data_IF_352472355063
#
_entry.id   IF_352472355063
#
_cell.length_a   1.000
_cell.length_b   1.000
_cell.length_c   1.000
_cell.angle_alpha   90.00
_cell.angle_beta   90.00
_cell.angle_gamma   90.00
#
_symmetry.space_group_name_H-M   'P 1'
#
loop_
_entity.id
_entity.type
_entity.pdbx_description
1 polymer ?
#
# COMPACT_ATOMS: atom_id res chain seq x y z
N UNK A 1 -6.85 17.43 31.22
CA UNK A 1 -7.49 16.60 31.01
C UNK A 1 -9.04 16.61 30.12
N UNK A 2 -8.25 15.57 28.75
CA UNK A 2 -9.17 15.56 27.39
C UNK A 2 -10.70 14.82 27.66
N UNK A 3 -11.58 15.01 28.12
CA UNK A 3 -12.77 14.15 27.96
C UNK A 3 -12.85 13.72 26.71
N UNK A 4 -12.73 12.16 26.95
CA UNK A 4 -13.27 11.39 25.92
C UNK A 4 -14.39 11.13 25.35
N UNK A 5 -14.81 11.79 24.03
CA UNK A 5 -15.97 11.85 23.65
C UNK A 5 -16.41 10.72 22.96
N UNK A 6 -18.04 10.01 22.81
CA UNK A 6 -18.40 8.96 22.77
C UNK A 6 -16.94 7.95 21.01
N UNK A 7 -16.81 9.56 20.33
CA UNK A 7 -16.36 8.81 19.23
C UNK A 7 -14.69 8.32 19.33
N UNK A 8 -13.67 8.67 20.67
CA UNK A 8 -12.87 7.71 20.71
C UNK A 8 -13.04 6.78 21.78
N UNK A 9 -14.27 6.33 22.56
CA UNK A 9 -14.59 5.46 22.81
C UNK A 9 -15.48 3.96 21.98
N UNK A 10 -15.85 4.64 20.96
CA UNK A 10 -16.06 3.60 19.73
C UNK A 10 -14.86 3.29 19.14
N UNK A 11 -13.87 4.43 19.15
CA UNK A 11 -12.34 4.15 18.34
C UNK A 11 -11.40 3.45 19.11
N UNK A 12 -11.97 2.91 20.37
CA UNK A 12 -11.21 1.92 21.67
C UNK A 12 -11.78 0.97 21.65
N UNK A 13 -13.16 0.43 21.22
CA UNK A 13 -13.94 -0.42 21.47
C UNK A 13 -13.32 -1.90 20.81
N UNK A 14 -12.49 -1.63 19.98
CA UNK A 14 -12.09 -3.02 18.95
C UNK A 14 -10.79 -3.38 19.89
N UNK A 15 -10.10 -2.46 20.31
CA UNK A 15 -8.88 -2.74 21.23
C UNK A 15 -9.09 -3.35 21.97
N UNK A 16 -10.27 -4.04 22.61
CA UNK A 16 -11.12 -4.27 23.97
C UNK A 16 -11.65 -5.70 23.61
N UNK A 17 -11.21 -7.11 23.91
CA UNK A 17 -12.11 -8.24 23.49
C UNK A 17 -13.15 -8.02 24.68
N UNK A 18 -14.14 -8.30 24.12
CA UNK A 18 -15.61 -8.51 24.89
C UNK A 18 -15.13 -9.09 26.33
N UNK A 19 -15.55 -8.09 27.46
CA UNK A 19 -15.18 -8.13 28.78
C UNK A 19 -15.02 -7.19 29.26
N UNK A 20 -14.16 -5.98 28.70
CA UNK A 20 -13.99 -4.64 29.42
C UNK A 20 -15.13 -3.33 28.88
N UNK A 21 -15.28 -2.72 30.51
CA UNK A 21 -16.25 -1.68 30.31
C UNK A 21 -15.32 -0.32 30.46
N UNK A 22 -15.57 0.47 29.44
CA UNK A 22 -14.72 1.82 29.59
C UNK A 22 -15.26 2.80 30.35
N UNK A 23 -15.35 3.01 31.40
CA UNK A 23 -16.31 3.87 32.19
C UNK A 23 -15.68 5.05 32.48
N UNK A 24 -14.17 5.62 32.52
CA UNK A 24 -13.56 7.36 32.31
C UNK A 24 -12.02 6.74 31.76
N UNK A 25 -12.09 7.56 31.30
CA UNK A 25 -10.43 7.80 30.59
C UNK A 25 -10.08 9.33 30.95
N UNK A 26 -9.18 9.09 31.37
CA UNK A 26 -8.19 10.48 32.40
C UNK A 26 -6.69 10.08 31.13
N UNK A 27 -6.78 10.96 30.56
CA UNK A 27 -5.49 12.03 30.20
C UNK A 27 -4.16 12.32 31.26
N UNK A 28 -3.69 11.34 31.67
CA UNK A 28 -2.47 12.29 32.67
C UNK A 28 -1.01 12.89 32.05
N UNK A 29 -1.42 14.10 32.29
CA UNK A 29 -0.33 15.20 31.29
C UNK A 29 1.01 14.92 32.48
N UNK A 30 0.97 14.70 33.62
CA UNK A 30 2.20 14.55 34.68
C UNK A 30 3.63 14.37 34.52
N UNK A 31 3.33 12.85 33.22
CA UNK A 31 4.41 12.42 33.03
C UNK A 31 5.31 12.81 32.20
N UNK A 32 6.12 14.02 32.91
CA UNK A 32 7.88 15.02 32.31
C UNK A 32 7.37 16.05 31.48
N UNK A 33 8.65 16.97 31.85
CA UNK A 33 7.97 17.63 31.19
C UNK A 33 9.08 17.79 29.64
N UNK A 34 9.10 16.37 29.28
CA UNK A 34 9.79 16.33 27.94
C UNK A 34 9.40 15.53 27.01
N UNK A 35 8.39 14.81 27.43
CA UNK A 35 7.70 13.89 26.68
C UNK A 35 6.08 13.39 27.41
N UNK A 36 5.30 14.64 26.74
CA UNK A 36 3.70 13.90 26.92
C UNK A 36 3.52 12.55 26.64
N UNK A 37 3.15 11.80 27.78
CA UNK A 37 3.05 10.38 27.42
C UNK A 37 1.22 10.44 27.50
N UNK A 38 0.25 9.97 26.58
CA UNK A 38 -1.12 9.79 26.69
C UNK A 38 -1.20 8.53 27.38
N UNK A 39 -2.13 8.49 28.73
CA UNK A 39 -2.13 7.30 29.07
C UNK A 39 -4.02 7.30 29.56
N UNK A 40 -4.50 5.89 29.25
CA UNK A 40 -5.99 5.24 29.27
C UNK A 40 -6.04 4.48 29.88
N UNK A 41 -6.53 4.82 31.16
CA UNK A 41 -7.65 3.80 32.26
C UNK A 41 -8.88 3.15 31.57
N UNK A 42 -8.41 1.77 31.41
CA UNK A 42 -9.90 1.01 31.52
C UNK A 42 -10.18 -0.15 32.69
N UNK A 43 -11.18 0.08 32.55
CA UNK A 43 -11.89 -0.85 33.65
C UNK A 43 -12.42 -2.52 33.54
N UNK A 44 -11.83 -3.80 34.35
CA UNK A 44 -12.61 -4.84 33.50
C UNK A 44 -14.28 -4.80 34.09
N UNK A 45 -15.05 -5.28 32.82
CA UNK A 45 -16.42 -5.65 33.26
C UNK A 45 -16.40 -6.55 34.06
N UNK A 46 -15.87 -7.53 34.27
CA UNK A 46 -15.92 -8.54 35.22
C UNK A 46 -15.83 -8.08 36.89
N UNK A 47 -14.96 -6.88 36.76
CA UNK A 47 -13.97 -6.91 38.03
C UNK A 47 -13.43 -5.55 38.30
N UNK A 48 -14.72 -4.52 38.36
CA UNK A 48 -14.43 -3.71 38.71
C UNK A 48 -13.12 -2.67 39.48
N UNK A 49 -12.96 -3.80 40.31
CA UNK A 49 -11.58 -3.01 40.89
C UNK A 49 -9.95 -3.21 40.45
N UNK A 50 -9.91 -3.96 38.40
CA UNK A 50 -9.36 -4.20 38.02
C UNK A 50 -9.06 -3.03 37.24
N UNK A 51 -7.83 -2.31 37.28
CA UNK A 51 -7.65 -1.08 36.58
C UNK A 51 -6.59 -1.40 35.59
N UNK A 52 -6.25 -0.91 34.59
CA UNK A 52 -5.40 -1.28 33.19
C UNK A 52 -5.22 0.09 33.06
N UNK A 53 -3.72 0.39 33.17
CA UNK A 53 -3.43 1.71 32.54
C UNK A 53 -2.76 1.42 31.10
N UNK A 54 -3.32 1.98 30.10
CA UNK A 54 -2.91 2.00 28.79
C UNK A 54 -2.22 3.02 28.60
N UNK A 55 -0.83 3.31 28.25
CA UNK A 55 0.09 4.56 27.70
C UNK A 55 0.29 4.20 25.99
N UNK A 56 -0.32 5.14 25.12
CA UNK A 56 -0.25 5.42 24.00
C UNK A 56 1.00 6.84 23.66
N UNK A 57 1.19 6.62 22.56
CA UNK A 57 2.57 7.74 21.84
C UNK A 57 1.44 8.92 21.38
N UNK A 58 2.59 9.88 21.42
CA UNK A 58 1.73 10.96 21.19
C UNK A 58 1.36 12.14 19.54
N UNK A 59 0.44 11.64 19.28
CA UNK A 59 -0.24 12.20 18.25
C UNK A 59 -0.17 13.00 17.61
N UNK A 60 0.57 14.28 18.30
CA UNK A 60 0.63 15.51 18.13
C UNK A 60 1.99 15.71 17.48
N UNK A 61 3.09 14.93 17.50
CA UNK A 61 4.02 14.85 17.31
C UNK A 61 3.96 13.92 15.65
N UNK A 62 4.09 15.28 14.22
CA UNK A 62 4.14 14.93 13.32
C UNK A 62 5.22 13.71 12.50
N UNK A 63 5.93 13.15 13.50
CA UNK A 63 7.43 12.79 13.10
C UNK A 63 7.67 11.28 12.39
N UNK A 64 8.40 10.83 11.84
CA UNK A 64 8.64 9.72 11.09
C UNK A 64 9.23 8.97 11.78
N UNK A 65 9.88 9.66 13.11
CA UNK A 65 11.22 8.64 13.57
C UNK A 65 10.51 8.58 15.04
N UNK A 66 11.26 7.21 15.59
CA UNK A 66 10.78 6.58 17.09
C UNK A 66 11.38 7.85 18.30
N UNK A 67 9.94 7.94 18.67
CA UNK A 67 10.40 8.61 20.15
C UNK A 67 10.30 7.72 21.13
N UNK A 68 10.32 8.54 22.14
CA UNK A 68 10.64 7.98 23.89
C UNK A 68 8.98 7.70 24.50
N UNK A 69 8.10 8.39 23.61
CA UNK A 69 6.52 8.09 23.92
C UNK A 69 6.41 6.68 23.04
N UNK A 70 6.97 6.60 21.63
CA UNK A 70 6.94 5.00 21.12
C UNK A 70 7.21 3.74 21.90
N UNK A 71 8.40 3.70 22.11
CA UNK A 71 8.73 3.16 23.11
C UNK A 71 8.36 2.55 24.21
N UNK A 72 7.93 3.90 25.28
CA UNK A 72 7.01 3.34 26.57
C UNK A 72 5.68 2.76 26.18
N UNK A 73 4.92 3.40 24.75
CA UNK A 73 3.51 2.64 24.48
C UNK A 73 3.89 1.26 23.81
N UNK A 74 4.99 1.07 23.25
CA UNK A 74 5.25 -0.51 23.11
C UNK A 74 5.59 -1.37 24.07
N UNK A 75 6.45 -1.25 25.39
CA UNK A 75 6.63 -1.80 26.38
C UNK A 75 5.24 -2.16 26.92
N UNK A 76 4.44 -0.95 27.32
CA UNK A 76 3.23 -1.09 28.04
C UNK A 76 2.11 -1.87 27.10
N UNK A 77 2.10 -1.86 26.03
CA UNK A 77 1.00 -2.75 25.31
C UNK A 77 1.57 -4.41 25.35
N UNK A 78 3.40 -4.70 25.55
CA UNK A 78 3.70 -5.56 25.61
C UNK A 78 3.29 -6.36 26.99
N UNK A 79 3.61 -5.59 27.98
CA UNK A 79 3.07 -6.10 29.37
C UNK A 79 1.91 -6.62 30.05
N UNK A 80 0.71 -5.02 28.73
CA UNK A 80 -0.59 -5.75 28.74
C UNK A 80 -1.01 -7.07 28.16
N UNK A 81 0.05 -7.32 26.91
CA UNK A 81 -0.45 -9.22 26.18
C UNK A 81 -0.05 -10.13 26.93
N UNK A 82 1.04 -9.86 28.12
CA UNK A 82 1.55 -10.58 29.13
C UNK A 82 -0.13 -10.72 30.14
N UNK A 83 -0.57 -9.96 30.23
CA UNK A 83 -1.53 -10.26 31.44
C UNK A 83 -2.77 -11.01 30.15
N UNK A 84 -2.85 -10.85 29.45
CA UNK A 84 -3.91 -11.39 28.68
C UNK A 84 -4.53 -10.37 27.83
N UNK A 85 -4.61 -9.12 27.49
CA UNK A 85 -4.76 -7.89 27.52
C UNK A 85 -4.90 -7.48 26.08
N UNK A 86 -5.52 -7.18 25.01
CA UNK A 86 -5.41 -7.05 23.71
C UNK A 86 -5.36 -8.65 22.96
N UNK A 87 -4.63 -8.24 21.49
CA UNK A 87 -4.61 -8.75 20.46
C UNK A 87 -3.19 -8.93 20.24
N UNK A 88 -2.40 -9.91 19.53
CA UNK A 88 -1.11 -10.24 18.99
C UNK A 88 -1.40 -9.95 17.57
N UNK A 89 -0.01 -9.01 17.14
CA UNK A 89 -0.80 -8.17 15.48
C UNK A 89 0.06 -9.67 14.76
N UNK A 90 -0.91 -9.29 13.50
CA UNK A 90 -0.23 -10.31 12.55
C UNK A 90 0.68 -9.77 11.49
N UNK A 91 1.40 -10.98 12.02
CA UNK A 91 3.09 -9.90 11.02
C UNK A 91 2.76 -9.84 9.49
N UNK A 92 2.04 -10.61 8.48
CA UNK A 92 1.49 -10.64 6.92
C UNK A 92 0.68 -9.85 7.27
N UNK A 93 -0.44 -8.96 7.50
CA UNK A 93 -1.22 -8.00 7.56
C UNK A 93 -0.22 -6.86 7.40
N UNK A 94 -1.02 -6.69 5.98
CA UNK A 94 -0.55 -5.43 5.39
C UNK A 94 -1.10 -3.37 6.48
N UNK A 95 -0.91 -3.65 7.04
CA UNK A 95 -1.09 -2.81 8.04
C UNK A 95 0.30 -2.84 8.70
N UNK A 96 1.18 -3.65 8.98
CA UNK A 96 2.39 -3.71 9.19
C UNK A 96 2.81 -4.15 8.78
N UNK A 97 3.21 -4.38 6.74
CA UNK A 97 3.74 -4.50 6.06
C UNK A 97 3.81 -3.39 5.24
N UNK A 98 5.09 -2.39 5.13
CA UNK A 98 4.99 -1.29 4.02
C UNK A 98 5.85 -1.96 2.85
N UNK A 99 5.12 -1.20 1.98
CA UNK A 99 6.28 -0.72 0.51
C UNK A 99 7.32 -0.06 0.48
N UNK A 100 8.24 -0.31 -0.08
CA UNK A 100 9.86 0.95 -0.13
C UNK A 100 9.63 1.20 -1.79
N UNK A 101 9.80 2.17 -1.87
CA UNK A 101 9.59 2.53 -3.31
C UNK A 101 11.25 2.83 -3.77
N UNK A 102 11.18 2.86 -5.39
CA UNK A 102 12.13 2.99 -6.13
C UNK A 102 13.32 4.40 -5.60
N UNK A 103 12.46 5.33 -5.20
CA UNK A 103 12.75 6.60 -4.70
C UNK A 103 13.91 6.20 -3.21
N UNK A 104 13.53 5.44 -2.12
CA UNK A 104 13.87 5.05 -0.79
C UNK A 104 14.79 4.33 -1.20
N UNK A 105 14.63 3.21 -2.25
CA UNK A 105 15.59 2.65 -2.44
C UNK A 105 17.20 3.06 -2.75
N UNK A 106 17.10 4.15 -3.51
CA UNK A 106 18.12 4.86 -4.56
C UNK A 106 18.63 5.73 -3.22
N UNK A 107 17.71 6.57 -2.41
CA UNK A 107 18.10 7.39 -1.45
C UNK A 107 19.48 6.75 -0.49
N UNK A 108 18.57 5.63 -0.11
CA UNK A 108 19.77 4.55 0.98
C UNK A 108 21.14 4.22 -0.12
N UNK A 109 21.20 4.35 -1.23
CA UNK A 109 22.52 4.20 -1.96
C UNK A 109 23.02 5.43 -2.25
N UNK A 110 22.34 6.23 -2.31
CA UNK A 110 23.19 7.80 -2.23
C UNK A 110 23.42 8.32 -0.83
N UNK A 111 23.12 7.96 0.34
CA UNK A 111 23.58 8.18 1.65
C UNK A 111 24.59 7.25 1.78
N UNK A 112 24.63 6.30 1.11
CA UNK A 112 25.99 5.22 1.44
C UNK A 112 27.09 5.70 0.77
N UNK A 113 27.04 6.26 -0.29
CA UNK A 113 27.42 6.74 -1.61
C UNK A 113 28.17 8.49 -0.80
N UNK A 114 26.79 9.02 0.20
CA UNK A 114 27.71 10.06 0.14
C UNK A 114 28.77 10.38 1.59
N UNK A 115 28.33 9.16 2.19
CA UNK A 115 29.18 8.76 3.59
C UNK A 115 30.27 8.44 3.43
N UNK A 116 30.47 7.40 2.22
CA UNK A 116 32.38 6.88 1.98
C UNK A 116 32.79 8.34 0.99
N UNK A 117 32.01 9.08 0.46
CA UNK A 117 32.59 10.27 0.03
C UNK A 117 33.00 11.25 1.54
N UNK A 118 32.63 11.71 2.34
CA UNK A 118 32.96 12.06 3.58
C UNK A 118 33.62 11.66 4.01
N UNK A 119 33.85 10.36 4.49
CA UNK A 119 35.27 9.62 4.86
C UNK A 119 36.65 10.14 3.86
N UNK A 120 36.52 9.80 2.37
CA UNK A 120 37.66 10.23 2.11
C UNK A 120 38.13 11.40 2.02
N UNK A 121 36.86 12.54 2.37
CA UNK A 121 37.45 13.98 2.66
C UNK A 121 38.26 14.05 3.93
N UNK A 122 37.72 14.34 4.85
CA UNK A 122 37.96 13.45 6.10
C UNK A 122 39.86 13.43 5.77
N UNK A 123 39.84 11.76 5.58
CA UNK A 123 41.01 11.16 5.38
C UNK A 123 41.85 12.58 4.39
N UNK A 124 41.39 13.21 3.41
CA UNK A 124 42.26 14.07 2.82
C UNK A 124 42.64 15.10 3.15
N UNK A 125 41.65 15.72 3.90
CA UNK A 125 41.94 16.87 4.91
C UNK A 125 43.02 16.73 6.02
N UNK A 126 43.03 15.37 6.51
CA UNK A 126 44.01 15.03 7.45
C UNK A 126 45.86 15.21 6.86
N UNK A 127 45.70 14.93 5.64
CA UNK A 127 46.91 14.01 4.64
C UNK A 127 47.23 15.61 3.88
N UNK A 128 46.83 16.27 3.49
CA UNK A 128 46.78 17.27 2.97
C UNK A 128 47.52 18.53 2.99
N UNK A 129 48.50 19.43 3.05
CA UNK A 129 48.84 20.92 3.36
C UNK A 129 47.73 21.80 3.23
N UNK A 130 47.42 22.27 4.28
CA UNK A 130 46.62 23.59 4.62
C UNK A 130 46.45 24.80 2.89
N UNK A 131 47.28 25.49 2.36
CA UNK A 131 47.64 25.94 1.71
C UNK A 131 47.18 25.86 -0.06
N UNK A 132 47.37 24.54 -0.11
CA UNK A 132 47.01 24.07 -1.48
C UNK A 132 45.46 23.57 -1.61
N UNK A 133 44.86 23.50 -0.24
CA UNK A 133 43.47 22.86 -0.34
C UNK A 133 42.01 23.81 -0.87
N UNK A 134 41.47 23.04 -2.04
CA UNK A 134 40.40 23.60 -2.52
C UNK A 134 39.23 22.58 -2.07
N UNK A 135 37.62 23.34 -2.27
CA UNK A 135 36.83 22.35 -2.27
C UNK A 135 37.04 21.20 -3.58
N UNK A 136 37.64 21.79 -4.51
CA UNK A 136 37.62 20.63 -6.16
C UNK A 136 38.76 19.76 -5.61
N UNK A 137 39.70 19.64 -4.78
CA UNK A 137 40.44 19.15 -4.44
C UNK A 137 39.67 18.11 -3.54
N UNK A 138 39.41 18.39 -3.03
CA UNK A 138 38.83 17.52 -1.62
C UNK A 138 37.75 16.63 -1.90
N UNK A 139 36.71 16.53 -2.85
CA UNK A 139 35.09 16.46 -2.93
C UNK A 139 35.90 15.60 -4.66
N UNK A 140 35.37 14.28 -3.93
CA UNK A 140 35.36 13.09 -4.71
C UNK A 140 34.01 12.43 -5.26
N UNK A 141 33.79 12.34 -6.09
CA UNK A 141 31.78 12.30 -6.47
C UNK A 141 32.05 10.46 -7.18
N UNK A 142 33.34 10.07 -7.09
CA UNK A 142 33.24 8.40 -7.52
C UNK A 142 32.88 7.39 -6.69
N UNK A 143 32.89 8.01 -5.45
CA UNK A 143 32.40 7.10 -4.37
C UNK A 143 30.47 6.90 -4.80
N UNK A 144 30.06 7.70 -4.83
CA UNK A 144 28.38 8.08 -5.13
C UNK A 144 27.80 7.49 -6.49
N UNK A 145 28.79 7.56 -7.36
CA UNK A 145 28.57 6.97 -8.75
C UNK A 145 28.88 5.86 -9.02
N UNK A 146 29.65 5.49 -7.47
CA UNK A 146 30.02 3.49 -7.92
C UNK A 146 29.18 2.96 -7.25
N UNK A 147 28.24 3.72 -5.77
CA UNK A 147 26.94 2.58 -5.39
C UNK A 147 26.11 2.88 -6.05
N UNK A 148 25.62 4.04 -6.95
CA UNK A 148 24.98 3.97 -7.56
C UNK A 148 24.56 2.94 -9.07
N UNK A 149 25.93 2.85 -9.11
CA UNK A 149 26.28 1.79 -10.39
C UNK A 149 26.05 0.07 -9.47
N UNK A 150 26.33 0.16 -8.59
CA UNK A 150 26.61 -1.55 -7.94
C UNK A 150 25.13 -1.17 -7.79
N UNK A 151 24.35 -0.32 -7.40
CA UNK A 151 22.77 -0.72 -7.00
C UNK A 151 22.29 -1.33 -8.48
N UNK A 152 21.79 -0.72 -9.71
CA UNK A 152 21.36 -0.74 -10.62
C UNK A 152 22.14 -1.98 -11.57
N UNK A 153 23.19 -2.43 -11.30
CA UNK A 153 24.23 -3.76 -11.81
C UNK A 153 23.96 -4.48 -11.25
N UNK A 154 23.95 -4.95 -9.99
CA UNK A 154 24.12 -5.92 -8.95
C UNK A 154 23.05 -6.20 -8.13
N UNK A 155 22.30 -5.20 -7.37
CA UNK A 155 21.12 -5.36 -7.16
C UNK A 155 19.69 -6.75 -7.40
N UNK A 156 19.62 -7.24 -6.87
CA UNK A 156 18.69 -8.35 -6.93
C UNK A 156 17.03 -7.69 -7.26
N UNK A 157 16.58 -6.22 -6.90
CA UNK A 157 15.61 -5.74 -7.21
C UNK A 157 15.69 -4.66 -8.61
N UNK A 158 17.14 -4.47 -8.91
CA UNK A 158 17.38 -4.16 -10.38
C UNK A 158 16.88 -5.28 -11.79
N UNK A 159 15.84 -4.99 -12.59
CA UNK A 159 15.62 -5.85 -13.69
C UNK A 159 15.55 -5.24 -14.51
N UNK A 160 15.82 -5.48 -15.95
CA UNK A 160 15.50 -4.87 -17.17
C UNK A 160 13.99 -5.41 -17.29
N UNK A 161 12.98 -3.71 -17.72
CA UNK A 161 11.75 -3.86 -17.83
C UNK A 161 11.35 -4.60 -18.77
N UNK A 162 10.28 -5.85 -18.66
CA UNK A 162 10.02 -6.33 -20.32
C UNK A 162 9.19 -5.37 -21.01
N UNK A 163 9.41 -4.91 -22.09
CA UNK A 163 8.68 -4.26 -23.31
C UNK A 163 8.26 -5.08 -24.71
N UNK A 164 7.52 -6.61 -23.98
CA UNK A 164 6.94 -7.08 -25.33
C UNK A 164 5.84 -6.65 -25.73
N UNK A 165 5.50 -6.29 -24.93
CA UNK A 165 4.03 -5.27 -25.41
C UNK A 165 3.39 -4.45 -23.88
N UNK A 166 2.78 -3.43 -24.07
CA UNK A 166 1.85 -2.24 -23.01
C UNK A 166 1.34 -2.60 -21.78
N UNK A 167 1.25 -4.07 -21.76
CA UNK A 167 0.36 -5.05 -20.22
C UNK A 167 1.62 -5.59 -19.61
N UNK A 168 2.99 -5.97 -20.81
CA UNK A 168 3.95 -6.50 -20.17
C UNK A 168 4.68 -5.21 -18.75
N UNK A 169 4.95 -4.24 -19.59
CA UNK A 169 5.60 -2.76 -19.23
C UNK A 169 4.77 -1.85 -17.95
N UNK A 170 3.25 -2.47 -17.98
CA UNK A 170 2.62 -1.77 -17.17
C UNK A 170 2.79 -2.78 -15.93
N UNK A 171 2.75 -4.08 -15.79
CA UNK A 171 2.98 -5.00 -14.87
C UNK A 171 4.21 -5.13 -14.14
N UNK A 172 5.30 -4.60 -15.02
CA UNK A 172 6.77 -4.88 -14.15
C UNK A 172 6.59 -3.15 -13.66
N UNK A 173 6.14 -2.32 -13.96
CA UNK A 173 5.67 -0.87 -12.80
C UNK A 173 4.88 -1.14 -11.70
N UNK A 174 4.33 -2.06 -11.51
CA UNK A 174 3.43 -2.59 -10.13
C UNK A 174 4.02 -3.44 -9.82
N UNK A 175 4.80 -4.08 -10.33
CA UNK A 175 5.54 -5.31 -9.23
C UNK A 175 5.63 -4.86 -7.91
N UNK A 176 5.23 -6.20 -6.66
CA UNK A 176 5.91 -5.87 -5.89
C UNK A 176 6.68 -7.25 -5.70
N UNK A 177 7.86 -7.17 -4.68
CA UNK A 177 8.84 -8.43 -4.57
C UNK A 177 9.04 -8.21 -2.81
N UNK A 178 8.41 -9.35 -2.29
CA UNK A 178 9.14 -9.66 -0.82
C UNK A 178 10.52 -10.15 -0.81
N UNK A 179 11.42 -10.15 -1.83
CA UNK A 179 12.72 -10.62 -1.41
C UNK A 179 13.70 -9.28 -1.79
N UNK A 180 15.08 -9.13 -1.79
CA UNK A 180 15.84 -8.60 -1.40
C UNK A 180 16.55 -7.98 -0.20
N UNK A 181 17.25 -6.65 -0.40
CA UNK A 181 18.10 -5.75 1.09
C UNK A 181 16.78 -5.54 1.51
N UNK A 182 17.09 -6.01 3.10
CA UNK A 182 15.94 -5.46 4.16
C UNK A 182 14.15 -6.13 3.88
N UNK A 183 14.23 -6.80 2.56
CA UNK A 183 13.10 -8.56 2.79
C UNK A 183 13.60 -9.63 3.05
N UNK A 184 12.71 -10.35 2.41
CA UNK A 184 13.12 -11.78 2.99
C UNK A 184 14.32 -12.55 1.93
N UNK A 185 14.73 -13.70 2.68
CA UNK A 185 15.36 -14.53 1.85
C UNK A 185 14.32 -15.82 1.39
N UNK A 186 14.96 -16.20 0.04
CA UNK A 186 13.81 -17.62 -0.30
C UNK A 186 13.63 -19.00 0.42
N UNK A 187 14.88 -19.10 1.42
CA UNK A 187 15.45 -20.12 1.89
C UNK A 187 14.72 -19.48 3.45
N UNK A 188 14.11 -18.77 3.85
CA UNK A 188 13.63 -18.14 4.87
C UNK A 188 11.85 -18.37 4.95
N UNK A 189 11.50 -17.77 3.45
CA UNK A 189 10.34 -17.42 3.05
C UNK A 189 9.07 -19.01 3.39
N UNK A 190 8.76 -19.12 4.30
CA UNK A 190 7.64 -20.09 4.93
C UNK A 190 6.71 -19.92 3.96
N UNK A 191 5.64 -20.42 4.21
CA UNK A 191 3.93 -20.85 3.43
C UNK A 191 3.50 -19.46 4.32
N UNK A 192 3.44 -19.19 5.23
CA UNK A 192 2.54 -17.87 5.37
C UNK A 192 2.84 -16.91 4.75
N UNK A 193 4.13 -16.51 4.41
CA UNK A 193 4.11 -15.23 3.78
C UNK A 193 3.60 -15.06 2.26
N UNK A 194 3.59 -16.65 1.95
CA UNK A 194 3.07 -16.85 0.76
C UNK A 194 1.92 -16.81 0.52
N UNK A 195 1.15 -17.14 1.84
CA UNK A 195 -0.53 -17.41 1.30
C UNK A 195 -1.20 -16.10 1.10
N UNK A 196 -2.31 -16.05 1.16
CA UNK A 196 -3.33 -14.67 0.55
C UNK A 196 -4.03 -14.10 1.98
N UNK A 197 -3.44 -13.35 2.77
CA UNK A 197 -4.09 -12.73 3.66
C UNK A 197 -5.42 -11.52 3.84
N UNK A 198 -5.90 -11.71 4.51
CA UNK A 198 -7.88 -10.82 4.12
C UNK A 198 -7.42 -9.72 3.82
N UNK A 199 -6.36 -8.84 4.83
CA UNK A 199 -5.70 -7.39 4.18
C UNK A 199 -5.46 -7.53 2.71
N UNK A 200 -4.80 -8.14 1.74
CA UNK A 200 -4.92 -8.47 0.35
C UNK A 200 -5.88 -7.75 -0.08
N UNK A 201 -7.47 -7.87 -0.04
CA UNK A 201 -8.58 -7.26 -0.75
C UNK A 201 -8.40 -6.10 -1.20
N UNK A 202 -8.29 -6.15 -2.68
CA UNK A 202 -7.95 -4.56 -3.05
C UNK A 202 -6.71 -3.88 -3.25
N UNK A 203 -5.77 -4.55 -2.48
CA UNK A 203 -4.00 -4.23 -2.72
C UNK A 203 -3.42 -4.85 -3.38
N UNK A 204 -3.49 -6.28 -2.84
CA UNK A 204 -2.65 -7.12 -4.07
C UNK A 204 -3.75 -8.48 -4.49
N UNK A 205 -3.03 -8.25 -6.06
CA UNK A 205 -3.83 -9.39 -6.92
C UNK A 205 -4.00 -11.07 -6.21
N UNK A 206 -4.50 -11.76 -5.44
CA UNK A 206 -4.94 -13.08 -5.28
C UNK A 206 -4.49 -13.79 -6.27
N UNK A 207 -4.43 -13.63 -7.41
CA UNK A 207 -4.19 -14.41 -8.42
C UNK A 207 -2.79 -14.45 -9.80
N UNK A 208 -2.67 -13.09 -9.72
CA UNK A 208 -1.15 -12.73 -10.01
C UNK A 208 0.13 -13.06 -9.69
N UNK A 209 1.23 -13.68 -9.74
CA UNK A 209 2.07 -14.55 -9.40
C UNK A 209 2.78 -15.31 -10.09
N UNK A 210 3.81 -15.87 -9.94
CA UNK A 210 5.10 -16.57 -11.14
C UNK A 210 4.39 -17.80 -10.51
N UNK A 211 4.67 -18.88 -11.65
CA UNK A 211 4.41 -20.20 -11.03
C UNK A 211 6.29 -20.52 -10.68
N UNK A 212 6.18 -21.62 -9.57
CA UNK A 212 7.44 -22.16 -9.12
C UNK A 212 8.02 -21.76 -7.94
N UNK A 213 9.67 -21.07 -7.70
CA UNK A 213 9.84 -21.32 -6.14
C UNK A 213 9.41 -19.52 -5.78
N UNK A 214 9.15 -19.07 -6.53
CA UNK A 214 8.71 -17.21 -6.21
C UNK A 214 7.09 -17.36 -5.85
N UNK A 215 6.67 -18.46 -5.98
CA UNK A 215 5.16 -18.29 -5.95
C UNK A 215 4.72 -17.46 -4.24
N UNK A 216 3.97 -16.72 -4.52
CA UNK A 216 3.70 -15.97 -3.12
C UNK A 216 4.49 -14.57 -2.70
N UNK A 217 5.67 -14.46 -3.20
CA UNK A 217 6.69 -13.76 -2.92
C UNK A 217 7.13 -12.54 -3.83
N UNK A 218 6.49 -12.90 -4.84
CA UNK A 218 6.66 -11.81 -6.16
C UNK A 218 4.85 -11.36 -6.80
N UNK A 219 4.63 -10.35 -6.26
CA UNK A 219 2.24 -10.20 -6.19
C UNK A 219 2.84 -8.74 -7.40
N UNK A 220 1.59 -8.99 -7.71
CA UNK A 220 1.41 -7.74 -8.38
C UNK A 220 0.07 -6.64 -7.40
N UNK A 221 0.42 -4.95 -7.79
CA UNK A 221 -0.95 -4.41 -6.92
C UNK A 221 -1.62 -4.44 -7.64
N UNK A 222 -3.03 -4.76 -7.05
CA UNK A 222 -4.11 -4.20 -7.75
C UNK A 222 -4.51 -3.09 -8.49
N UNK A 223 -5.35 -3.08 -9.51
CA UNK A 223 -5.68 -2.47 -10.23
C UNK A 223 -5.72 -0.89 -9.78
N UNK A 224 -6.80 -0.54 -8.97
CA UNK A 224 -7.15 0.45 -8.09
C UNK A 224 -5.87 1.20 -6.98
N UNK A 225 -5.14 0.19 -6.30
CA UNK A 225 -4.57 -0.01 -5.39
C UNK A 225 -3.74 1.13 -5.69
N UNK A 226 -2.95 2.28 -4.62
CA UNK A 226 -2.01 3.15 -4.77
C UNK A 226 -1.51 2.97 -3.09
N UNK A 227 -0.18 3.47 -3.09
CA UNK A 227 0.87 3.75 -2.21
C UNK A 227 0.93 5.03 -1.72
N UNK A 228 1.02 4.46 -0.48
CA UNK A 228 0.67 6.24 0.45
C UNK A 228 1.76 6.84 0.83
N UNK A 229 1.91 8.27 1.11
CA UNK A 229 3.51 8.72 1.66
C UNK A 229 4.23 8.12 2.56
N UNK A 230 3.38 7.13 3.61
CA UNK A 230 4.29 6.47 3.89
C UNK A 230 4.64 4.69 3.88
N UNK A 231 4.35 4.20 2.25
CA UNK A 231 4.60 2.85 2.42
C UNK A 231 3.59 2.16 1.67
N UNK A 232 2.95 2.13 2.72
CA UNK A 232 1.52 1.80 2.75
C UNK A 232 0.66 1.47 1.78
N UNK A 233 0.11 0.33 1.18
CA UNK A 233 -1.08 0.37 -0.04
C UNK A 233 -2.47 0.25 1.01
N UNK A 234 -3.35 1.30 -0.14
CA UNK A 234 -4.39 1.67 -0.28
C UNK A 234 -5.36 1.67 -1.33
N UNK A 235 -6.97 1.44 -0.95
CA UNK A 235 -7.67 0.76 -1.51
C UNK A 235 -8.63 2.00 -1.51
N UNK A 236 -9.45 2.02 -2.72
CA UNK A 236 -10.11 3.67 -2.70
C UNK A 236 -11.78 2.47 -2.14
N UNK A 237 -13.03 3.46 -1.56
CA UNK A 237 -14.08 3.37 -1.50
C UNK A 237 -14.95 4.20 -1.38
N UNK A 238 -16.31 3.66 -1.24
CA UNK A 238 -17.10 5.07 -1.70
C UNK A 238 -17.71 5.12 0.00
N UNK A 239 -18.27 6.05 0.31
CA UNK A 239 -18.48 6.12 1.47
C UNK A 239 -19.61 6.02 1.86
N UNK A 240 -20.65 5.36 2.60
CA UNK A 240 -22.22 5.62 2.67
C UNK A 240 -22.68 6.59 3.89
N UNK A 241 -23.75 6.81 3.61
CA UNK A 241 -24.63 7.74 4.89
C UNK A 241 -25.95 7.36 4.89
N UNK A 242 -25.91 6.47 5.95
CA UNK A 242 -27.36 6.20 6.20
C UNK A 242 -28.36 5.32 4.84
N UNK A 243 -27.40 4.60 4.24
CA UNK A 243 -27.36 3.82 3.30
C UNK A 243 -27.83 4.46 1.79
N UNK A 244 -27.05 5.59 1.84
CA UNK A 244 -26.98 6.39 0.65
C UNK A 244 -25.51 6.34 0.29
N UNK A 245 -24.98 6.35 -1.26
CA UNK A 245 -24.18 6.07 -1.22
C UNK A 245 -23.36 7.12 -1.61
N UNK A 246 -22.11 7.86 -1.71
CA UNK A 246 -21.76 8.95 -1.82
C UNK A 246 -20.89 8.96 -3.04
N UNK A 247 -20.91 9.80 -3.89
CA UNK A 247 -20.16 9.90 -5.34
C UNK A 247 -18.47 10.29 -4.71
N UNK A 248 -17.76 10.31 -3.74
CA UNK A 248 -16.37 10.94 -3.21
C UNK A 248 -15.87 9.43 -2.39
N UNK A 249 -14.57 9.24 -3.01
CA UNK A 249 -14.04 8.10 -3.46
C UNK A 249 -12.75 8.41 -2.12
N UNK A 250 -12.54 7.94 -1.39
CA UNK A 250 -11.62 7.91 0.23
C UNK A 250 -10.79 6.76 0.22
N UNK A 251 -9.08 6.68 -0.07
CA UNK A 251 -8.59 5.62 -0.16
C UNK A 251 -8.23 5.56 1.69
N UNK A 252 -8.22 4.07 1.83
CA UNK A 252 -8.19 3.63 3.10
C UNK A 252 -6.93 2.53 3.30
N UNK A 253 -6.36 2.32 4.24
CA UNK A 253 -5.24 1.45 4.45
C UNK A 253 -5.65 0.34 5.11
N UNK A 254 -5.03 -0.91 5.40
CA UNK A 254 -5.61 -2.17 5.71
C UNK A 254 -6.31 -1.96 6.84
N UNK A 255 -5.19 -0.83 7.72
CA UNK A 255 -5.40 -1.20 9.62
C UNK A 255 -7.20 0.11 9.71
N UNK A 256 -7.24 0.86 8.92
CA UNK A 256 -8.35 1.81 8.68
C UNK A 256 -9.81 1.24 8.37
N UNK A 257 -9.67 -0.15 7.52
CA UNK A 257 -10.51 -1.05 6.92
C UNK A 257 -10.98 -1.62 7.85
N UNK A 258 -10.71 -2.09 8.96
CA UNK A 258 -10.57 -3.37 9.96
C UNK A 258 -11.79 -2.95 10.31
N UNK A 259 -12.25 -1.60 10.98
CA UNK A 259 -13.39 -1.74 11.93
C UNK A 259 -14.80 -1.18 11.38
N UNK A 260 -14.57 -1.27 9.42
CA UNK A 260 -15.55 -0.62 8.83
C UNK A 260 -16.23 -1.77 8.32
N UNK A 261 -17.83 -1.40 8.29
CA UNK A 261 -18.36 -2.40 7.34
C UNK A 261 -18.94 -2.43 6.34
N UNK A 262 -18.10 -3.13 5.13
CA UNK A 262 -17.39 -2.68 3.58
C UNK A 262 -18.51 -3.56 2.54
N UNK A 263 -19.36 -2.95 1.90
CA UNK A 263 -20.11 -3.86 0.99
C UNK A 263 -19.20 -3.94 -0.21
N UNK A 264 -19.86 -4.79 -0.97
CA UNK A 264 -19.22 -5.37 -2.32
C UNK A 264 -19.94 -4.29 -3.64
N UNK A 265 -19.09 -3.96 -4.28
CA UNK A 265 -19.93 -3.16 -5.53
C UNK A 265 -20.96 -3.27 -6.61
N UNK A 266 -21.36 -4.83 -6.04
CA UNK A 266 -22.21 -5.33 -6.48
C UNK A 266 -23.95 -5.42 -6.19
N UNK A 267 -23.57 -4.47 -5.29
CA UNK A 267 -24.61 -4.27 -4.52
C UNK A 267 -25.61 -3.10 -5.32
N UNK A 268 -27.01 -3.24 -5.30
CA UNK A 268 -28.32 -2.96 -5.88
C UNK A 268 -28.49 -1.43 -5.30
N UNK A 269 -27.92 -0.44 -6.31
CA UNK A 269 -28.91 0.94 -6.45
C UNK A 269 -29.91 1.12 -6.71
N UNK A 270 -30.64 2.44 -6.30
CA UNK A 270 -31.87 3.13 -6.75
C UNK A 270 -30.60 4.21 -7.84
N UNK A 271 -31.79 5.30 -8.51
CA UNK A 271 -31.93 6.55 -9.09
C UNK A 271 -31.00 7.67 -8.26
N UNK A 272 -31.07 7.31 -6.55
CA UNK A 272 -30.87 8.47 -6.08
C UNK A 272 -29.59 7.31 -4.90
N UNK A 273 -28.62 6.76 -5.15
CA UNK A 273 -27.57 6.08 -4.90
C UNK A 273 -27.63 5.43 -3.73
N UNK A 274 -29.14 5.07 -3.77
CA UNK A 274 -29.58 4.39 -2.23
C UNK A 274 -29.53 3.16 -2.17
N UNK A 275 -28.64 1.86 -0.98
CA UNK A 275 -29.17 0.52 -1.34
C UNK A 275 -30.38 0.06 -0.96
N UNK A 276 -31.03 -0.50 -1.98
CA UNK A 276 -31.98 -1.14 -1.98
C UNK A 276 -32.53 -2.10 -0.69
N UNK A 277 -31.39 -3.71 -1.23
CA UNK A 277 -31.54 -4.04 0.00
C UNK A 277 -31.57 -3.94 1.38
N UNK A 278 -32.81 -4.67 2.35
CA UNK A 278 -32.64 -4.36 3.45
C UNK A 278 -31.42 -4.79 4.54
N UNK A 279 -31.49 -5.77 3.53
CA UNK A 279 -30.08 -6.67 4.15
C UNK A 279 -29.01 -6.73 3.39
N UNK A 280 -27.58 -6.13 3.97
CA UNK A 280 -26.53 -6.43 2.93
C UNK A 280 -25.56 -7.57 3.68
N UNK A 281 -24.89 -8.08 2.65
CA UNK A 281 -23.65 -8.77 2.68
C UNK A 281 -22.15 -7.67 2.77
N UNK A 282 -21.63 -7.39 3.89
CA UNK A 282 -20.56 -6.60 4.14
C UNK A 282 -19.43 -7.59 4.93
N UNK A 283 -18.27 -7.23 4.47
CA UNK A 283 -16.49 -6.95 4.93
C UNK A 283 -16.67 -6.79 6.23
N UNK A 284 -16.20 -7.43 7.60
CA UNK A 284 -15.51 -6.99 8.51
C UNK A 284 -14.21 -7.24 8.93
N UNK A 285 -12.88 -7.02 9.11
CA UNK A 285 -12.05 -7.82 9.40
C UNK A 285 -11.64 -9.06 9.52
N UNK A 286 -11.71 -9.50 7.89
CA UNK A 286 -12.06 -10.58 6.76
C UNK A 286 -13.38 -11.63 7.06
N UNK A 287 -14.06 -10.98 8.02
CA UNK A 287 -15.53 -11.86 7.84
C UNK A 287 -16.34 -11.33 6.74
N UNK A 288 -17.16 -12.56 6.48
CA UNK A 288 -18.62 -11.97 6.09
C UNK A 288 -19.48 -11.87 6.79
N UNK A 289 -19.96 -10.88 6.99
CA UNK A 289 -21.36 -10.62 8.03
C UNK A 289 -22.31 -10.42 7.63
N UNK A 290 -23.92 -10.28 7.71
CA UNK A 290 -25.09 -9.94 7.02
C UNK A 290 -25.63 -8.56 8.12
N UNK A 291 -25.52 -7.32 7.55
CA UNK A 291 -25.94 -6.03 8.26
C UNK A 291 -27.05 -5.52 7.68
N UNK A 292 -27.95 -4.33 8.22
CA UNK A 292 -28.82 -3.72 7.69
C UNK A 292 -27.92 -2.48 7.23
N UNK A 293 -28.66 -2.03 5.81
CA UNK A 293 -28.04 -1.52 4.70
C UNK A 293 -27.83 0.44 5.59
N UNK A 294 -28.34 0.38 6.87
CA UNK A 294 -28.08 1.44 7.55
C UNK A 294 -26.82 1.59 8.41
N UNK A 295 -26.62 0.16 8.50
CA UNK A 295 -25.15 0.04 9.12
C UNK A 295 -23.82 0.34 8.25
N UNK A 296 -23.68 0.23 7.05
CA UNK A 296 -23.09 0.29 6.18
C UNK A 296 -22.42 1.61 5.75
N UNK A 297 -20.84 1.37 6.04
CA UNK A 297 -19.98 2.68 6.22
C UNK A 297 -19.08 2.92 4.75
N UNK A 298 -18.94 1.78 4.15
CA UNK A 298 -18.68 1.74 2.40
C UNK A 298 -18.87 0.60 1.58
N UNK A 299 -18.90 1.16 0.40
CA UNK A 299 -18.82 0.24 -0.83
C UNK A 299 -17.59 0.35 -1.98
N UNK A 300 -17.33 -0.64 -2.16
CA UNK A 300 -16.10 -1.25 -2.71
C UNK A 300 -16.58 -0.30 -4.56
N UNK A 301 -15.50 0.17 -4.97
CA UNK A 301 -15.90 1.56 -6.51
C UNK A 301 -16.14 0.27 -7.58
N UNK A 302 -15.40 -0.70 -7.65
CA UNK A 302 -15.65 -1.50 -8.81
C UNK A 302 -15.36 -3.37 -8.00
N UNK A 303 -15.82 -4.05 -8.93
CA UNK A 303 -15.67 -5.41 -8.60
C UNK A 303 -14.53 -6.19 -9.21
N UNK A 304 -13.88 -5.51 -10.22
CA UNK A 304 -12.58 -4.90 -11.04
C UNK A 304 -11.29 -4.96 -9.73
N UNK A 305 -11.29 -4.19 -8.63
CA UNK A 305 -10.38 -3.62 -7.76
C UNK A 305 -9.96 -4.71 -6.85
N UNK A 306 -10.47 -5.89 -7.11
CA UNK A 306 -9.55 -6.82 -6.22
C UNK A 306 -8.84 -7.47 -7.20
N UNK A 307 -8.47 -7.44 -8.32
CA UNK A 307 -7.33 -8.09 -9.52
C UNK A 307 -6.29 -7.04 -9.58
N UNK A 308 -5.40 -7.46 -10.66
CA UNK A 308 -4.50 -6.73 -10.99
C UNK A 308 -5.03 -6.55 -12.28
N UNK A 309 -4.13 -5.61 -13.10
CA UNK A 309 -4.33 -5.28 -14.49
C UNK A 309 -4.71 -6.17 -15.66
N UNK A 310 -3.38 -7.31 -15.51
CA UNK A 310 -3.29 -8.47 -16.76
C UNK A 310 -5.10 -9.28 -16.32
N UNK A 311 -4.43 -9.43 -15.00
CA UNK A 311 -6.06 -10.69 -14.95
C UNK A 311 -7.80 -9.79 -14.97
N UNK A 312 -7.58 -8.71 -14.82
CA UNK A 312 -8.99 -7.61 -15.35
C UNK A 312 -9.35 -7.81 -16.91
N UNK A 313 -7.85 -7.74 -17.65
CA UNK A 313 -8.06 -8.16 -18.90
C UNK A 313 -8.84 -9.20 -19.42
N UNK A 314 -8.94 -10.27 -18.38
CA UNK A 314 -9.34 -11.98 -18.92
C UNK A 314 -10.96 -11.73 -18.90
N UNK A 315 -11.59 -12.38 -19.84
CA UNK A 315 -12.90 -12.33 -19.88
C UNK A 315 -13.87 -13.27 -19.39
N UNK A 316 -14.69 -13.48 -18.61
CA UNK A 316 -15.62 -14.83 -18.16
C UNK A 316 -14.62 -14.86 -16.83
N UNK A 317 -13.78 -13.81 -16.35
CA UNK A 317 -12.76 -14.37 -15.01
C UNK A 317 -13.26 -14.97 -14.08
N UNK A 318 -15.13 -14.60 -13.53
CA UNK A 318 -15.82 -15.26 -12.33
C UNK A 318 -16.13 -16.90 -12.64
N UNK A 319 -16.16 -17.30 -14.18
CA UNK A 319 -15.71 -19.08 -14.52
C UNK A 319 -14.93 -19.77 -14.11
N UNK A 320 -13.47 -18.62 -14.51
CA UNK A 320 -12.58 -19.62 -14.06
C UNK A 320 -11.97 -19.81 -13.04
N UNK A 321 -11.67 -20.98 -12.89
CA UNK A 321 -10.42 -21.88 -12.21
C UNK A 321 -9.44 -20.73 -11.90
N UNK A 322 -8.73 -20.73 -10.79
CA UNK A 322 -7.75 -19.54 -9.94
C UNK A 322 -6.21 -20.07 -10.38
N UNK A 323 -5.92 -21.37 -10.72
CA UNK A 323 -4.48 -21.94 -11.64
C UNK A 323 -4.23 -22.11 -12.77
N UNK A 324 -5.68 -21.63 -13.76
CA UNK A 324 -5.59 -21.42 -14.95
C UNK A 324 -5.51 -19.83 -15.07
N UNK A 325 -6.75 -19.34 -14.67
CA UNK A 325 -6.16 -17.61 -14.42
C UNK A 325 -4.74 -17.18 -13.93
N UNK A 326 -4.28 -17.83 -12.91
CA UNK A 326 -2.97 -17.33 -13.11
C UNK A 326 -1.99 -17.57 -13.93
N UNK A 327 -2.26 -18.61 -14.98
CA UNK A 327 -1.32 -19.24 -16.06
C UNK A 327 -2.14 -18.09 -17.47
N UNK A 328 -3.08 -17.62 -17.30
CA UNK A 328 -3.64 -16.78 -18.82
C UNK A 328 -2.99 -15.33 -18.51
N UNK A 329 -3.00 -15.08 -17.00
CA UNK A 329 -2.61 -13.48 -16.44
C UNK A 329 -0.95 -13.45 -16.92
N UNK A 330 -0.03 -14.40 -16.67
CA UNK A 330 1.28 -15.53 -16.66
C UNK A 330 1.39 -15.01 -18.57
N UNK A 331 0.87 -15.47 -19.10
CA UNK A 331 0.97 -15.72 -20.65
C UNK A 331 0.34 -14.37 -21.11
N UNK A 332 -1.14 -13.71 -21.17
CA UNK A 332 -0.85 -12.11 -21.53
C UNK A 332 0.73 -11.28 -21.80
N UNK A 333 1.42 -11.25 -20.55
CA UNK A 333 2.96 -10.85 -20.41
C UNK A 333 3.63 -11.39 -21.60
N UNK A 334 3.56 -12.21 -22.10
CA UNK A 334 4.23 -12.95 -23.22
C UNK A 334 3.78 -12.65 -24.41
N UNK A 335 3.01 -12.13 -24.60
CA UNK A 335 2.28 -12.15 -26.06
C UNK A 335 3.00 -11.42 -26.43
N UNK A 336 3.10 -11.70 -27.98
CA UNK A 336 4.12 -10.66 -28.88
C UNK A 336 3.12 -9.93 -29.76
N UNK A 337 3.32 -8.93 -29.77
CA UNK A 337 2.46 -7.50 -30.82
C UNK A 337 2.55 -8.16 -32.40
N UNK A 338 1.34 -8.35 -32.83
CA UNK A 338 1.26 -8.73 -34.27
C UNK A 338 1.40 -7.57 -35.32
N UNK A 339 2.27 -7.79 -36.58
CA UNK A 339 2.57 -7.10 -37.55
C UNK A 339 1.26 -6.08 -37.99
N UNK A 340 -0.31 -7.08 -38.09
CA UNK A 340 -1.34 -6.16 -38.03
C UNK A 340 -1.85 -6.53 -36.98
N UNK A 341 -2.12 -5.65 -35.69
CA UNK A 341 -2.91 -6.11 -34.62
C UNK A 341 -4.74 -5.90 -34.74
N UNK A 342 -5.45 -6.62 -34.30
CA UNK A 342 -6.91 -7.12 -34.26
C UNK A 342 -7.36 -6.62 -33.12
N UNK A 343 -8.44 -5.89 -33.11
CA UNK A 343 -9.48 -5.63 -31.90
C UNK A 343 -9.80 -6.69 -30.96
N UNK A 344 -9.92 -7.56 -29.63
CA UNK A 344 -10.33 -8.85 -29.37
C UNK A 344 -11.87 -8.95 -29.69
N UNK A 345 -12.51 -10.21 -30.08
CA UNK A 345 -13.90 -9.77 -30.23
C UNK A 345 -14.58 -10.16 -28.74
N UNK A 346 -13.78 -10.00 -27.60
CA UNK A 346 -14.74 -10.31 -26.17
C UNK A 346 -13.62 -9.54 -25.53
N UNK A 347 -13.99 -8.11 -24.84
CA UNK A 347 -13.21 -7.76 -23.90
C UNK A 347 -13.51 -7.56 -23.02
N UNK A 348 -12.76 -6.67 -22.03
CA UNK A 348 -12.87 -6.50 -20.16
C UNK A 348 -13.48 -4.83 -20.64
N UNK A 349 -13.09 -3.77 -21.68
CA UNK A 349 -13.13 -2.40 -21.44
C UNK A 349 -11.83 -1.97 -20.64
N UNK A 350 -11.06 -2.72 -19.85
CA UNK A 350 -9.92 -2.80 -18.99
C UNK A 350 -8.29 -2.46 -20.06
N UNK A 351 -8.72 -2.79 -21.70
CA UNK A 351 -7.26 -2.69 -22.39
C UNK A 351 -7.04 -1.63 -22.71
N UNK A 352 -7.40 -0.77 -23.08
CA UNK A 352 -7.63 0.75 -23.60
C UNK A 352 -6.95 1.45 -22.61
N UNK A 353 -7.63 1.92 -21.05
CA UNK A 353 -6.73 2.23 -20.40
C UNK A 353 -5.54 1.88 -19.96
N UNK A 354 -5.32 0.26 -19.77
CA UNK A 354 -3.90 -0.55 -19.54
C UNK A 354 -3.08 -0.21 -20.71
N UNK A 355 -3.65 0.04 -22.21
CA UNK A 355 -2.30 0.56 -23.54
C UNK A 355 -2.46 1.75 -23.00
N UNK A 356 -2.89 3.01 -22.79
CA UNK A 356 -2.98 4.34 -22.48
C UNK A 356 -1.75 4.61 -21.07
N UNK A 357 -2.66 4.05 -20.34
CA UNK A 357 -1.47 4.45 -19.15
C UNK A 357 -0.02 3.43 -19.12
N UNK A 358 0.25 2.21 -19.59
CA UNK A 358 1.37 1.81 -19.85
C UNK A 358 2.62 2.48 -20.30
N UNK A 359 2.80 3.70 -20.99
CA UNK A 359 3.81 4.56 -21.29
C UNK A 359 4.13 3.84 -23.03
N UNK A 360 4.09 2.95 -23.42
CA UNK A 360 4.53 2.54 -24.75
C UNK A 360 3.79 3.23 -25.88
N UNK A 361 2.43 3.49 -25.36
CA UNK A 361 1.55 4.39 -26.07
C UNK A 361 2.34 5.90 -26.36
N UNK A 362 2.10 6.44 -27.42
CA UNK A 362 2.65 8.02 -27.09
C UNK A 362 0.96 8.79 -27.57
N UNK A 363 0.60 9.12 -26.44
CA UNK A 363 -0.84 9.92 -26.44
C UNK A 363 -0.88 11.62 -26.74
N UNK A 364 -1.39 12.13 -27.56
CA UNK A 364 -1.88 13.34 -28.12
C UNK A 364 -2.46 14.28 -26.56
N UNK A 365 -1.34 15.46 -25.84
CA UNK A 365 -2.01 16.15 -25.36
C UNK A 365 -3.10 17.07 -25.45
N UNK A 366 -3.55 17.52 -26.51
CA UNK A 366 -4.60 18.04 -26.30
C UNK A 366 -5.56 17.51 -27.42
N UNK A 367 -6.70 18.08 -27.71
CA UNK A 367 -7.85 17.66 -28.42
C UNK A 367 -7.23 18.09 -29.78
N UNK A 368 -7.55 17.97 -30.86
CA UNK A 368 -7.48 18.59 -32.19
C UNK A 368 -7.72 17.64 -34.07
N UNK A 369 -7.41 18.22 -34.42
CA UNK A 369 -7.10 17.78 -35.82
C UNK A 369 -5.86 17.65 -36.53
N UNK A 370 -5.03 16.48 -37.03
CA UNK A 370 -4.04 16.13 -37.41
C UNK A 370 -3.94 16.38 -38.97
N UNK A 371 -3.23 17.25 -38.76
CA UNK A 371 -2.74 18.06 -39.84
C UNK A 371 -1.53 17.23 -40.86
N UNK A 372 -0.44 17.12 -40.09
CA UNK A 372 0.62 15.87 -40.68
C UNK A 372 1.00 14.98 -40.05
N UNK A 373 1.39 13.92 -40.81
CA UNK A 373 1.55 12.24 -39.94
C UNK A 373 2.71 11.80 -41.27
N UNK A 374 3.72 11.83 -39.94
CA UNK A 374 5.04 11.19 -40.87
C UNK A 374 5.28 9.89 -39.28
N UNK A 375 6.52 8.72 -40.48
CA UNK A 375 7.53 7.54 -39.29
C UNK A 375 7.93 8.39 -37.85
N UNK A 376 7.97 10.05 -38.44
CA UNK A 376 8.85 10.93 -37.13
C UNK A 376 8.26 11.98 -36.19
N UNK A 377 7.15 11.97 -36.99
CA UNK A 377 6.53 13.65 -36.24
C UNK A 377 4.67 13.64 -36.61
N UNK A 378 3.88 13.35 -36.09
CA UNK A 378 2.61 14.11 -35.83
C UNK A 378 2.28 15.29 -35.28
N UNK A 379 1.55 16.31 -36.23
CA UNK A 379 1.37 17.61 -35.85
C UNK A 379 0.05 17.82 -35.74
N UNK A 380 -0.22 18.33 -34.62
CA UNK A 380 -2.18 18.26 -34.37
C UNK A 380 -2.35 19.78 -34.04
N UNK A 381 -3.33 20.42 -34.98
CA UNK A 381 -3.79 21.47 -35.20
C UNK A 381 -4.78 21.86 -33.67
N UNK A 382 -4.62 22.47 -32.80
CA UNK A 382 -6.03 22.30 -31.86
C UNK A 382 -6.58 23.56 -31.61
N UNK A 383 -6.97 24.77 -33.15
CA UNK A 383 -7.40 25.61 -33.18
C UNK A 383 -6.82 26.74 -31.96
N UNK A 384 -5.74 26.68 -31.97
CA UNK A 384 -5.00 28.07 -31.06
C UNK A 384 -4.26 28.63 -31.71
N UNK A 385 -4.14 29.52 -32.10
CA UNK A 385 -2.85 30.26 -32.80
C UNK A 385 -1.86 30.82 -31.84
#
# INVERSE_FOLDING_TARGET
GTIVDKTILETLRPIFADGYNVKEIKINDELDQYNKVQTVKVYDKKNENRVITIIGNDQSIDSRRLTISDVYGAVSYYLDLLDGFGNVDEIDHLGNRRVRQVGELIQNQFKTGIARMERVIRERMTTQELDTVTPKTLINIRPVTAALKEFFGSSQLSKFMDQINPIAELTDKRRLSSLGPGGLSRDRAGMDVRDVNASHYGRICPIESPEGQNIGLITSLAGYAKVNEYGFITTPYHKVNNGVVDKDIIYMTADEETDYYISQATVKLDKDNRIIDDEVLVRVNGDNVIVKREEVDYVDVAPSQVVAVTTSCIPFLEFDDAKRTLMGANMQRQAVPLLTSEAPIVGTGVEYIAASSSGSCVLSKTAGVVDYADSKKIVINNGKS
#
